data_IF_246768876453
#
_entry.id   IF_246768876453
#
_cell.length_a   1.000
_cell.length_b   1.000
_cell.length_c   1.000
_cell.angle_alpha   90.00
_cell.angle_beta   90.00
_cell.angle_gamma   90.00
#
_symmetry.space_group_name_H-M   'P 1'
#
loop_
_entity.id
_entity.type
_entity.pdbx_description
1 polymer ?
#
# COMPACT_ATOMS: atom_id res chain seq x y z
N UNK A 1 43.84 -18.40 30.23
CA UNK A 1 43.04 -17.76 30.37
C UNK A 1 42.52 -16.84 28.54
N UNK A 2 42.21 -17.83 28.01
CA UNK A 2 41.84 -17.41 26.66
C UNK A 2 41.36 -16.01 27.28
N UNK A 3 41.61 -14.73 26.43
CA UNK A 3 41.04 -13.58 26.36
C UNK A 3 39.70 -13.86 25.13
N UNK A 4 38.65 -13.32 25.40
CA UNK A 4 37.25 -13.78 24.93
C UNK A 4 37.66 -12.31 23.79
N UNK A 5 37.53 -12.27 22.66
CA UNK A 5 37.66 -11.40 21.74
C UNK A 5 36.19 -11.06 21.84
N UNK A 6 36.16 -9.86 22.41
CA UNK A 6 34.61 -8.99 22.29
C UNK A 6 34.34 -8.59 21.12
N UNK A 7 33.91 -8.94 19.80
CA UNK A 7 33.94 -8.38 18.59
C UNK A 7 32.63 -7.63 18.72
N UNK A 8 32.70 -5.89 18.69
CA UNK A 8 31.93 -4.90 18.52
C UNK A 8 30.71 -5.60 17.80
N UNK A 9 29.70 -5.58 18.25
CA UNK A 9 28.05 -5.49 17.58
C UNK A 9 28.51 -5.11 16.65
N UNK A 10 27.79 -5.73 15.49
CA UNK A 10 27.61 -4.73 14.32
C UNK A 10 26.87 -3.61 13.83
N UNK A 11 27.65 -2.70 13.23
CA UNK A 11 26.43 -1.21 13.49
C UNK A 11 25.65 -1.35 12.78
N UNK A 12 23.99 -0.96 12.88
CA UNK A 12 23.00 -0.96 12.45
C UNK A 12 22.95 0.04 11.07
N UNK A 13 22.98 -1.14 10.36
CA UNK A 13 22.59 0.00 8.59
C UNK A 13 21.64 1.70 8.62
N UNK A 14 21.82 2.01 8.16
CA UNK A 14 21.99 3.41 7.73
C UNK A 14 20.02 3.41 7.56
N UNK A 15 19.92 2.84 6.81
CA UNK A 15 18.80 2.98 6.30
C UNK A 15 17.32 2.04 7.03
N UNK A 16 18.41 1.59 8.28
CA UNK A 16 17.07 1.71 9.39
C UNK A 16 16.82 2.30 10.73
N UNK A 17 18.01 3.09 10.22
CA UNK A 17 18.41 4.62 11.55
C UNK A 17 17.65 5.71 10.95
N UNK A 18 17.86 5.94 9.81
CA UNK A 18 17.44 6.95 9.11
C UNK A 18 16.01 7.13 8.25
N UNK A 19 15.43 7.42 8.39
CA UNK A 19 13.46 7.19 7.45
C UNK A 19 14.00 7.73 5.63
N UNK A 20 15.41 8.75 5.74
CA UNK A 20 15.95 9.34 4.56
C UNK A 20 17.25 9.56 3.93
N UNK A 21 17.75 7.92 4.62
CA UNK A 21 19.14 7.36 4.27
C UNK A 21 19.50 7.32 2.54
N UNK A 22 18.55 6.74 1.79
CA UNK A 22 18.68 6.35 0.27
C UNK A 22 18.37 7.03 -0.56
N UNK A 23 17.42 8.63 0.14
CA UNK A 23 17.42 9.99 -0.95
C UNK A 23 18.60 10.84 -0.79
N UNK A 24 19.64 9.95 -0.38
CA UNK A 24 21.47 10.76 -0.07
C UNK A 24 21.89 10.05 -0.33
N UNK A 25 21.70 9.07 -1.18
CA UNK A 25 22.63 8.42 -2.09
C UNK A 25 23.32 8.81 -3.25
N UNK A 26 24.40 8.85 -3.98
CA UNK A 26 25.25 9.09 -4.72
C UNK A 26 24.97 8.33 -5.98
N UNK A 27 24.74 8.82 -7.25
CA UNK A 27 25.58 8.58 -8.35
C UNK A 27 24.53 7.43 -8.88
N UNK A 28 23.14 7.05 -8.10
CA UNK A 28 22.03 6.73 -8.26
C UNK A 28 21.02 7.00 -9.44
N UNK A 29 20.70 5.89 -10.88
CA UNK A 29 19.76 6.48 -11.72
C UNK A 29 18.54 6.70 -11.88
N UNK A 30 17.91 7.62 -11.23
CA UNK A 30 16.58 8.31 -10.73
C UNK A 30 15.79 7.72 -12.01
N UNK A 31 14.60 7.21 -11.46
CA UNK A 31 13.53 7.20 -12.48
C UNK A 31 13.18 8.42 -13.25
N UNK A 32 13.30 10.07 -12.67
CA UNK A 32 12.93 10.77 -12.86
C UNK A 32 14.28 11.74 -13.08
N UNK A 33 15.07 11.43 -13.08
CA UNK A 33 16.02 11.78 -13.37
C UNK A 33 17.09 12.83 -12.03
N UNK A 34 16.05 12.73 -10.72
CA UNK A 34 16.37 13.44 -9.49
C UNK A 34 15.98 12.53 -8.27
N UNK A 35 16.71 12.50 -7.21
CA UNK A 35 15.70 12.44 -5.88
C UNK A 35 14.35 12.72 -5.80
N UNK A 36 13.26 12.33 -5.31
CA UNK A 36 12.30 12.60 -4.62
C UNK A 36 12.00 13.52 -3.71
N UNK A 37 11.13 14.17 -3.48
CA UNK A 37 11.25 14.90 -2.28
C UNK A 37 10.01 15.20 -1.65
N UNK A 38 10.54 13.93 -0.50
CA UNK A 38 9.36 14.06 0.42
C UNK A 38 8.92 14.78 1.85
N UNK A 39 9.58 15.73 1.56
CA UNK A 39 9.40 16.72 2.54
C UNK A 39 7.89 17.16 3.08
N UNK A 40 6.85 16.99 2.00
CA UNK A 40 5.62 17.27 3.07
C UNK A 40 4.89 16.13 2.84
N UNK A 41 5.22 14.59 2.78
CA UNK A 41 4.75 13.71 3.28
C UNK A 41 5.25 13.29 4.71
N UNK A 42 6.93 13.44 4.75
CA UNK A 42 7.16 13.75 6.20
C UNK A 42 6.72 14.73 7.18
N UNK A 43 6.20 16.04 7.01
CA UNK A 43 5.70 16.93 7.34
C UNK A 43 4.48 16.28 7.99
N UNK A 44 3.40 16.05 7.37
CA UNK A 44 2.21 15.32 7.41
C UNK A 44 1.86 14.64 8.16
N UNK A 45 3.29 13.40 8.18
CA UNK A 45 3.41 12.33 9.11
C UNK A 45 4.05 13.12 10.27
N UNK A 46 4.26 14.05 10.60
CA UNK A 46 4.90 14.15 11.81
C UNK A 46 4.02 14.98 12.81
N UNK A 47 3.12 15.57 11.38
CA UNK A 47 1.60 16.40 12.62
C UNK A 47 0.47 15.36 12.92
N UNK A 48 0.49 14.04 11.72
CA UNK A 48 -0.88 13.08 12.03
C UNK A 48 -0.47 12.01 12.65
N UNK A 49 0.86 11.70 12.41
CA UNK A 49 0.89 10.20 13.09
C UNK A 49 0.00 10.29 14.67
N UNK A 50 -0.30 8.57 14.72
CA UNK A 50 -0.71 7.77 15.85
C UNK A 50 0.14 7.60 16.86
N UNK A 51 1.25 7.28 16.03
CA UNK A 51 2.26 6.28 17.53
C UNK A 51 3.60 7.19 17.27
N UNK A 52 4.56 7.07 18.76
CA UNK A 52 5.32 7.25 19.23
C UNK A 52 6.59 6.34 19.36
N UNK A 53 7.51 6.57 18.34
CA UNK A 53 8.43 5.44 18.60
C UNK A 53 9.35 5.85 19.60
N UNK A 54 9.77 4.82 20.34
CA UNK A 54 11.33 5.47 21.01
C UNK A 54 12.76 5.53 20.41
N UNK A 55 13.39 6.80 20.26
CA UNK A 55 14.92 6.05 19.39
C UNK A 55 15.12 4.79 19.14
N UNK A 56 15.43 4.45 17.79
CA UNK A 56 16.20 2.88 18.20
C UNK A 56 15.43 1.79 18.49
N UNK A 57 14.37 2.08 18.97
CA UNK A 57 13.29 0.91 18.91
C UNK A 57 13.18 0.23 17.93
N UNK A 58 12.87 -1.18 17.82
CA UNK A 58 12.73 -2.21 16.82
C UNK A 58 11.54 -1.25 16.09
N UNK A 59 10.11 -1.03 16.10
CA UNK A 59 8.96 -0.45 15.51
C UNK A 59 9.94 0.72 14.83
N UNK A 60 10.59 1.57 15.55
CA UNK A 60 11.36 2.44 14.67
C UNK A 60 12.15 2.65 13.54
N UNK A 61 12.93 1.32 13.81
CA UNK A 61 13.71 0.11 12.69
C UNK A 61 13.34 -0.34 11.58
N UNK A 62 11.93 -0.98 11.74
CA UNK A 62 10.94 -1.55 11.12
C UNK A 62 10.41 -0.25 10.03
N UNK A 63 10.06 0.62 10.65
CA UNK A 63 9.36 2.19 9.90
C UNK A 63 10.33 2.77 9.21
N UNK A 64 11.61 2.97 9.52
CA UNK A 64 12.64 3.36 8.56
C UNK A 64 12.70 2.37 7.51
N UNK A 65 13.08 1.39 7.96
CA UNK A 65 13.16 0.34 7.07
C UNK A 65 12.21 0.21 5.57
N UNK A 66 11.37 0.61 5.94
CA UNK A 66 9.43 0.43 5.19
C UNK A 66 9.71 1.61 4.00
N UNK A 67 9.87 2.50 4.99
CA UNK A 67 10.03 4.03 4.47
C UNK A 67 11.37 4.53 3.44
N UNK A 68 12.32 3.85 3.56
CA UNK A 68 13.35 3.53 2.47
C UNK A 68 12.95 2.56 1.45
N UNK A 69 12.75 1.73 1.81
CA UNK A 69 12.55 0.45 0.72
C UNK A 69 11.17 0.74 -0.50
N UNK A 70 10.10 1.66 0.20
CA UNK A 70 9.32 2.23 -0.82
C UNK A 70 9.72 3.31 -1.77
N UNK A 71 11.03 4.17 -1.08
CA UNK A 71 11.67 5.04 -1.66
C UNK A 71 12.27 4.55 -2.92
N UNK A 72 12.99 3.34 -2.83
CA UNK A 72 13.62 2.10 -3.54
C UNK A 72 13.08 1.91 -4.49
N UNK A 73 11.94 1.28 -4.16
CA UNK A 73 10.59 0.36 -4.99
C UNK A 73 10.06 1.51 -5.97
N UNK A 74 9.72 2.70 -6.00
CA UNK A 74 9.14 3.47 -6.72
C UNK A 74 10.45 4.55 -7.74
N UNK A 75 11.47 4.43 -7.24
CA UNK A 75 12.55 5.59 -7.73
C UNK A 75 13.37 4.96 -7.98
N UNK A 76 14.05 3.86 -7.72
CA UNK A 76 15.44 3.22 -8.64
C UNK A 76 14.64 2.20 -9.90
N UNK A 77 15.23 2.37 -10.76
CA UNK A 77 14.53 1.50 -11.71
C UNK A 77 15.46 0.44 -11.91
N UNK A 78 16.91 0.06 -11.06
CA UNK A 78 18.34 0.05 -11.33
C UNK A 78 17.72 -0.82 -9.95
N UNK A 79 18.04 -2.60 -9.84
CA UNK A 79 18.08 -3.15 -8.52
C UNK A 79 19.25 -3.11 -7.44
N UNK A 80 19.98 -2.96 -8.45
CA UNK A 80 21.52 -3.04 -7.88
C UNK A 80 21.43 -2.02 -6.51
N UNK A 81 20.82 -0.76 -6.77
CA UNK A 81 20.72 0.83 -6.74
C UNK A 81 19.87 0.05 -4.98
N UNK A 82 19.42 -0.70 -4.79
CA UNK A 82 18.39 -1.07 -3.90
C UNK A 82 19.24 -1.60 -3.04
N UNK A 83 18.93 -1.11 -1.35
CA UNK A 83 20.18 -1.31 -0.16
C UNK A 83 19.08 -2.47 1.10
N UNK A 84 18.20 -1.71 1.02
CA UNK A 84 17.48 -2.04 1.77
C UNK A 84 16.62 -3.77 1.16
N UNK A 85 16.99 -4.63 0.19
CA UNK A 85 16.64 -5.97 -0.57
C UNK A 85 17.79 -6.55 -0.83
N UNK A 86 18.28 -7.90 -0.41
CA UNK A 86 18.95 -8.96 -0.57
C UNK A 86 18.26 -9.46 -2.18
N UNK A 87 19.11 -9.12 -3.01
CA UNK A 87 18.50 -9.24 -4.21
C UNK A 87 18.42 -10.34 -5.07
N UNK A 88 19.34 -11.44 -4.59
CA UNK A 88 18.85 -12.73 -4.86
C UNK A 88 17.83 -13.98 -4.07
N UNK A 89 17.41 -13.43 -2.86
CA UNK A 89 16.26 -13.89 -2.32
C UNK A 89 15.19 -12.92 -2.40
N UNK A 90 14.81 -12.38 -2.57
CA UNK A 90 14.04 -10.67 -2.23
C UNK A 90 12.63 -11.86 -3.02
N UNK A 91 11.24 -11.02 -2.71
CA UNK A 91 10.31 -11.67 -2.91
C UNK A 91 9.12 -10.76 -1.86
N UNK A 92 8.18 -10.94 -2.79
CA UNK A 92 6.60 -9.81 -2.29
C UNK A 92 5.92 -10.26 -2.76
N UNK A 93 4.61 -10.70 -1.48
CA UNK A 93 3.27 -11.36 -1.64
C UNK A 93 2.30 -10.60 -1.20
N UNK A 94 1.05 -10.33 -1.58
CA UNK A 94 0.15 -9.95 -1.32
C UNK A 94 -1.38 -10.87 -1.35
N UNK A 95 -2.04 -10.51 0.02
CA UNK A 95 -3.07 -11.48 0.21
C UNK A 95 -3.29 -12.61 -0.07
N UNK A 96 -1.88 -13.76 -0.05
CA UNK A 96 -1.89 -14.68 -0.05
C UNK A 96 -1.78 -15.22 -1.62
N UNK A 97 -1.43 -14.04 -2.79
CA UNK A 97 -0.90 -14.49 -3.69
C UNK A 97 0.00 -15.39 -4.10
N UNK A 98 1.07 -15.98 -4.78
CA UNK A 98 2.23 -16.32 -4.98
C UNK A 98 3.18 -15.32 -4.70
N UNK A 99 4.47 -15.72 -4.35
CA UNK A 99 5.50 -14.47 -4.13
C UNK A 99 5.65 -13.80 -6.11
N UNK A 100 6.55 -12.61 -5.98
CA UNK A 100 7.15 -12.21 -7.04
C UNK A 100 8.34 -11.32 -6.67
N UNK A 101 9.42 -11.73 -7.70
CA UNK A 101 10.42 -10.95 -7.54
C UNK A 101 10.74 -9.34 -7.81
N UNK A 102 11.57 -8.90 -7.27
CA UNK A 102 12.19 -7.64 -7.16
C UNK A 102 11.58 -6.73 -8.58
N UNK A 103 11.82 -7.56 -10.10
CA UNK A 103 11.99 -7.25 -11.23
C UNK A 103 10.71 -6.83 -11.89
N UNK A 104 9.23 -8.18 -11.11
CA UNK A 104 8.33 -7.66 -11.68
C UNK A 104 7.54 -6.81 -11.00
N UNK A 105 7.95 -6.32 -9.83
CA UNK A 105 7.90 -5.29 -8.78
C UNK A 105 8.19 -3.73 -9.54
N UNK A 106 9.33 -3.84 -10.31
CA UNK A 106 9.84 -2.74 -11.07
C UNK A 106 9.48 -1.90 -12.11
N UNK A 107 8.82 -2.91 -12.61
CA UNK A 107 8.37 -3.73 -14.11
C UNK A 107 6.51 -2.60 -14.02
N UNK A 108 5.75 -3.44 -13.25
CA UNK A 108 4.25 -3.10 -12.85
C UNK A 108 4.06 -2.22 -11.96
N UNK A 109 5.19 -1.52 -10.90
CA UNK A 109 4.67 -0.62 -10.03
C UNK A 109 3.96 -0.94 -8.44
N UNK A 110 4.30 -0.48 -7.66
CA UNK A 110 4.23 -0.80 -6.39
C UNK A 110 2.32 -1.26 -6.92
N UNK A 111 1.74 -0.29 -6.81
CA UNK A 111 -0.20 -0.39 -7.11
C UNK A 111 -0.48 -1.19 -8.15
N UNK A 112 0.12 -1.62 -9.03
CA UNK A 112 -0.50 -2.46 -9.94
C UNK A 112 0.26 -3.94 -9.60
N UNK A 113 1.30 -3.85 -8.50
CA UNK A 113 1.66 -5.08 -7.23
C UNK A 113 0.77 -5.69 -6.46
N UNK A 114 0.05 -4.79 -5.86
CA UNK A 114 -1.03 -4.83 -4.76
C UNK A 114 -2.23 -4.59 -4.28
N UNK A 115 -3.03 -3.92 -5.72
CA UNK A 115 -4.15 -4.27 -5.90
C UNK A 115 -4.81 -4.98 -7.08
N UNK A 116 -5.52 -5.88 -6.68
CA UNK A 116 -6.37 -7.26 -7.90
C UNK A 116 -7.21 -6.01 -8.71
N UNK A 117 -7.48 -6.47 -9.47
CA UNK A 117 -8.05 -5.95 -10.64
C UNK A 117 -9.71 -6.79 -9.72
N UNK A 118 -10.72 -5.03 -10.07
CA UNK A 118 -12.06 -4.75 -9.31
C UNK A 118 -12.67 -4.16 -9.60
N UNK A 119 -14.16 -3.64 -9.54
CA UNK A 119 -14.66 -2.75 -10.28
C UNK A 119 -14.59 -1.07 -10.08
N UNK A 120 -13.36 -0.73 -9.43
CA UNK A 120 -12.69 0.56 -9.54
C UNK A 120 -11.55 0.24 -10.13
N UNK A 121 -10.82 -0.60 -10.21
CA UNK A 121 -9.29 -0.63 -10.26
C UNK A 121 -8.88 -2.13 -11.36
N UNK A 122 -7.79 -1.69 -12.22
CA UNK A 122 -7.43 -2.91 -13.19
C UNK A 122 -5.65 -2.68 -13.12
N UNK A 123 -4.93 -3.48 -12.81
CA UNK A 123 -3.57 -3.72 -13.61
C UNK A 123 -3.57 -4.02 -15.16
N UNK A 124 -4.30 -4.58 -14.92
CA UNK A 124 -4.71 -4.70 -16.79
C UNK A 124 -4.55 -3.71 -17.57
N UNK A 125 -5.20 -2.92 -17.12
CA UNK A 125 -5.76 -1.48 -17.92
C UNK A 125 -4.85 -0.21 -17.63
N UNK A 126 -4.12 -0.39 -16.28
CA UNK A 126 -3.23 0.59 -15.68
C UNK A 126 -1.72 0.11 -15.87
N UNK A 127 -0.65 1.45 -16.28
CA UNK A 127 0.45 0.46 -16.36
C UNK A 127 1.36 2.08 -15.40
N UNK A 128 2.71 1.36 -14.81
CA UNK A 128 2.76 2.40 -13.81
C UNK A 128 3.14 4.16 -13.35
N UNK A 129 3.03 4.54 -14.64
CA UNK A 129 2.76 5.95 -14.67
C UNK A 129 1.11 6.20 -14.65
N UNK A 130 -0.10 5.86 -14.87
CA UNK A 130 -0.95 6.03 -14.89
C UNK A 130 -1.79 5.38 -13.82
N UNK A 131 -1.20 4.01 -12.90
CA UNK A 131 -1.27 3.69 -11.58
C UNK A 131 -0.54 4.91 -10.84
N UNK A 132 0.56 5.48 -11.12
CA UNK A 132 0.86 6.42 -9.97
C UNK A 132 0.18 8.27 -10.32
N UNK A 133 -0.15 8.53 -11.42
CA UNK A 133 -0.95 9.26 -11.73
C UNK A 133 -2.74 9.45 -11.23
N UNK A 134 -2.99 8.46 -11.23
CA UNK A 134 -4.87 8.33 -10.35
C UNK A 134 -4.13 8.60 -9.12
N UNK A 135 -3.53 7.61 -8.40
CA UNK A 135 -3.46 7.61 -6.63
C UNK A 135 -2.64 9.11 -6.36
N UNK A 136 -2.11 9.77 -6.94
CA UNK A 136 -1.20 10.92 -6.54
C UNK A 136 -1.90 12.20 -6.60
N UNK A 137 -2.40 12.00 -7.86
CA UNK A 137 -3.71 12.95 -8.35
C UNK A 137 -4.82 13.20 -7.05
N UNK A 138 -5.10 12.00 -6.66
CA UNK A 138 -6.39 12.04 -5.87
C UNK A 138 -5.97 12.52 -4.50
N UNK A 139 -4.79 11.66 -4.34
CA UNK A 139 -4.29 11.81 -2.62
C UNK A 139 -2.83 12.47 -2.94
N UNK A 140 -2.74 13.49 -2.99
CA UNK A 140 -1.06 14.30 -2.73
C UNK A 140 0.05 13.93 -1.55
N UNK A 141 -0.57 13.62 -0.41
CA UNK A 141 0.64 12.84 0.60
C UNK A 141 -0.57 11.90 1.29
N UNK A 142 0.28 10.44 1.38
CA UNK A 142 -0.20 9.40 1.64
C UNK A 142 1.08 8.83 2.67
N UNK A 143 0.73 9.35 3.84
CA UNK A 143 1.91 8.80 4.96
C UNK A 143 1.78 7.45 5.21
N UNK A 144 2.44 6.51 5.94
CA UNK A 144 2.91 5.26 6.58
C UNK A 144 3.42 5.32 7.91
N UNK A 145 2.75 4.62 8.79
CA UNK A 145 3.47 4.39 9.98
C UNK A 145 3.52 2.81 10.49
N UNK A 146 3.99 2.25 11.55
CA UNK A 146 3.83 1.06 11.83
C UNK A 146 2.83 1.33 13.13
N UNK A 147 2.04 0.47 13.66
CA UNK A 147 1.16 0.60 14.38
C UNK A 147 1.54 -0.28 15.58
N UNK A 148 1.94 -1.37 15.36
CA UNK A 148 2.51 -2.36 16.49
C UNK A 148 3.49 -3.58 15.61
N UNK A 149 4.42 -4.17 16.56
CA UNK A 149 5.54 -4.58 16.11
C UNK A 149 5.33 -6.21 16.90
N UNK A 150 5.49 -7.23 16.43
CA UNK A 150 4.86 -8.71 17.15
C UNK A 150 6.29 -9.57 17.19
N UNK A 151 7.11 -9.20 16.57
CA UNK A 151 8.42 -10.53 16.52
C UNK A 151 9.65 -9.20 16.06
N UNK A 152 10.56 -10.08 16.51
CA UNK A 152 12.17 -8.73 15.56
C UNK A 152 12.69 -9.55 15.05
N UNK A 153 13.65 -9.69 14.24
CA UNK A 153 14.45 -10.62 12.92
C UNK A 153 15.00 -11.35 13.88
N UNK A 154 15.08 -12.62 12.93
CA UNK A 154 14.84 -12.64 11.22
C UNK A 154 13.70 -12.50 10.87
N UNK A 155 12.50 -12.80 11.38
CA UNK A 155 10.79 -12.79 10.99
C UNK A 155 10.37 -12.08 12.13
N UNK A 156 10.11 -10.84 11.24
CA UNK A 156 9.57 -9.47 12.01
C UNK A 156 8.31 -9.45 11.49
N UNK A 157 7.17 -9.47 12.00
CA UNK A 157 6.01 -9.64 12.57
C UNK A 157 5.32 -8.03 12.39
N UNK A 158 4.43 -7.24 11.85
CA UNK A 158 4.15 -6.17 12.28
C UNK A 158 2.63 -5.58 11.76
N UNK A 159 2.04 -5.15 12.12
CA UNK A 159 0.58 -4.20 12.29
C UNK A 159 1.29 -2.61 11.12
N UNK A 160 0.66 -1.88 10.65
CA UNK A 160 0.56 -1.02 9.67
C UNK A 160 -0.57 -0.04 9.71
N UNK A 161 -0.30 1.06 8.77
CA UNK A 161 -1.39 2.09 8.43
C UNK A 161 -0.60 3.19 6.97
N UNK A 162 -1.62 3.05 6.11
CA UNK A 162 -1.44 4.30 5.22
C UNK A 162 -2.65 5.11 5.70
N UNK A 163 -2.01 6.47 5.72
CA UNK A 163 -3.26 7.89 5.38
C UNK A 163 -3.32 8.55 4.60
N UNK A 164 -4.11 9.50 4.35
CA UNK A 164 -4.45 10.66 3.36
C UNK A 164 -5.41 11.26 3.23
N UNK A 165 -5.29 11.85 2.67
CA UNK A 165 -6.68 12.95 2.51
C UNK A 165 -7.38 12.94 1.14
N UNK A 166 -8.42 12.41 0.53
CA UNK A 166 -8.66 12.49 -0.77
C UNK A 166 -9.44 13.78 -1.19
N UNK A 167 -8.22 14.68 -1.78
CA UNK A 167 -7.88 16.32 -2.04
C UNK A 167 -8.81 16.22 -3.40
N UNK A 168 -8.79 15.53 -4.61
CA UNK A 168 -9.03 15.48 -5.47
C UNK A 168 -10.08 14.06 -5.94
N UNK A 169 -10.68 14.33 -7.22
CA UNK A 169 -11.60 13.27 -7.75
C UNK A 169 -10.46 12.26 -8.01
N UNK A 170 -11.11 11.01 -7.89
CA UNK A 170 -10.62 9.50 -8.35
C UNK A 170 -10.82 9.63 -9.57
N UNK A 171 -9.81 9.38 -10.55
CA UNK A 171 -10.16 8.56 -11.92
C UNK A 171 -9.10 7.34 -11.90
N UNK A 172 -9.74 6.11 -12.88
CA UNK A 172 -9.13 5.01 -12.91
C UNK A 172 -9.83 3.99 -14.17
N UNK A 173 -9.19 2.89 -14.04
CA UNK A 173 -9.75 2.16 -15.09
C UNK A 173 -10.03 0.79 -14.43
N UNK A 174 -11.23 0.50 -14.47
CA UNK A 174 -11.70 -1.36 -13.71
C UNK A 174 -11.71 -2.46 -14.24
N UNK A 175 -11.66 -3.66 -13.61
CA UNK A 175 -11.83 -4.87 -14.27
C UNK A 175 -12.51 -5.08 -15.53
N UNK A 176 -13.14 -4.27 -16.23
CA UNK A 176 -13.79 -4.15 -17.71
C UNK A 176 -13.07 -3.25 -18.32
N UNK A 177 -12.04 -2.69 -18.29
CA UNK A 177 -11.21 -1.18 -19.12
C UNK A 177 -12.37 -0.58 -19.14
N UNK A 178 -12.94 -0.29 -18.21
CA UNK A 178 -14.37 1.38 -18.02
C UNK A 178 -13.23 2.57 -17.48
N UNK A 179 -13.57 3.45 -18.04
CA UNK A 179 -13.11 4.83 -16.87
C UNK A 179 -14.14 4.74 -15.84
N UNK A 180 -13.65 4.70 -14.70
CA UNK A 180 -14.38 4.82 -13.54
C UNK A 180 -13.90 6.47 -12.69
N UNK A 181 -14.59 6.83 -12.22
CA UNK A 181 -14.36 8.33 -11.30
C UNK A 181 -15.37 8.07 -9.97
N UNK A 182 -14.52 8.82 -9.04
CA UNK A 182 -15.46 9.18 -8.02
C UNK A 182 -15.12 10.73 -7.46
N UNK A 183 -16.33 11.36 -6.57
CA UNK A 183 -15.82 12.96 -6.44
C UNK A 183 -15.21 12.84 -5.40
N UNK A 184 -14.31 13.81 -5.72
CA UNK A 184 -13.49 14.18 -3.59
C UNK A 184 -14.59 14.61 -2.93
N UNK A 185 -14.58 14.49 -1.64
CA UNK A 185 -15.41 14.28 -0.55
C UNK A 185 -14.55 14.82 0.41
N UNK A 186 -13.18 15.10 0.52
CA UNK A 186 -12.39 15.82 1.25
C UNK A 186 -11.94 15.35 2.62
N UNK A 187 -12.68 14.07 2.58
CA UNK A 187 -12.17 12.92 4.10
C UNK A 187 -11.11 12.59 4.14
N UNK A 188 -10.57 11.81 5.04
CA UNK A 188 -9.49 10.68 5.41
C UNK A 188 -9.70 9.55 4.34
N UNK A 189 -8.54 9.26 4.33
CA UNK A 189 -8.46 7.99 3.55
C UNK A 189 -7.74 6.61 4.75
N UNK A 190 -7.40 5.80 5.53
CA UNK A 190 -7.14 5.07 6.07
C UNK A 190 -7.17 3.52 6.08
N UNK A 191 -6.18 2.85 5.18
CA UNK A 191 -5.61 1.90 5.25
C UNK A 191 -5.19 0.90 6.29
N UNK A 192 -5.33 -0.13 6.62
CA UNK A 192 -4.51 -1.16 7.68
C UNK A 192 -4.28 -2.05 7.22
N UNK A 193 -2.92 -3.11 7.39
CA UNK A 193 -2.59 -4.24 7.10
C UNK A 193 -1.30 -4.86 8.06
N UNK A 194 -1.34 -5.78 7.79
CA UNK A 194 -0.18 -6.85 8.77
C UNK A 194 1.21 -7.45 7.97
N UNK A 195 2.19 -7.27 7.83
CA UNK A 195 3.09 -7.98 7.69
C UNK A 195 4.02 -8.61 8.21
N UNK A 196 4.47 -9.99 7.25
CA UNK A 196 5.62 -10.51 7.92
C UNK A 196 6.82 -10.29 6.49
N UNK A 197 7.64 -10.35 6.95
CA UNK A 197 8.86 -9.96 6.78
C UNK A 197 10.16 -10.95 6.98
N UNK A 198 11.18 -11.70 6.30
CA UNK A 198 12.19 -12.08 7.09
C UNK A 198 13.04 -11.42 6.49
N UNK A 199 14.11 -11.51 7.32
CA UNK A 199 15.44 -10.13 7.08
C UNK A 199 16.87 -10.92 7.10
N UNK A 200 17.66 -10.14 6.70
CA UNK A 200 19.04 -11.56 6.61
C UNK A 200 19.87 -10.48 7.34
N UNK A 201 21.00 -10.94 7.93
CA UNK A 201 21.76 -10.40 9.43
C UNK A 201 22.39 -8.58 9.15
N UNK A 202 21.87 -8.37 7.28
CA UNK A 202 22.46 -6.83 7.50
C UNK A 202 20.72 -6.34 7.44
N UNK A 203 19.93 -6.77 7.65
CA UNK A 203 18.35 -6.16 7.92
C UNK A 203 17.97 -5.70 6.34
N UNK A 204 18.56 -6.63 5.16
CA UNK A 204 18.00 -6.49 4.19
C UNK A 204 16.60 -7.18 3.67
N UNK A 205 15.85 -7.11 3.70
CA UNK A 205 14.26 -7.93 3.28
C UNK A 205 14.90 -9.35 2.00
N UNK A 206 14.17 -10.41 2.43
CA UNK A 206 14.41 -11.89 1.59
C UNK A 206 13.04 -12.07 1.11
N UNK A 207 12.40 -11.86 2.51
CA UNK A 207 10.39 -12.67 2.02
C UNK A 207 9.90 -11.34 2.81
N UNK A 208 8.42 -11.37 1.71
CA UNK A 208 8.01 -9.95 2.62
C UNK A 208 6.59 -10.44 2.19
N UNK A 209 5.48 -11.06 3.15
CA UNK A 209 4.29 -10.74 2.74
C UNK A 209 3.21 -10.29 3.55
N UNK A 210 2.44 -9.82 3.24
CA UNK A 210 1.25 -8.37 3.59
C UNK A 210 -0.24 -8.87 3.18
N UNK A 211 -0.63 -8.59 4.16
CA UNK A 211 -2.36 -8.83 3.63
C UNK A 211 -3.01 -7.62 4.65
N UNK A 212 -4.14 -7.16 3.53
CA UNK A 212 -4.69 -5.81 3.69
C UNK A 212 -5.99 -6.00 3.01
N UNK A 213 -7.40 -5.41 2.96
CA UNK A 213 -8.13 -5.48 2.73
C UNK A 213 -8.15 -4.35 1.39
N UNK A 214 -8.20 -4.47 -0.02
CA UNK A 214 -7.93 -3.54 -0.69
C UNK A 214 -9.22 -2.90 -1.53
N UNK A 215 -10.05 -3.49 -0.97
CA UNK A 215 -11.25 -2.97 -0.78
C UNK A 215 -11.98 -2.00 0.12
N UNK A 216 -10.69 -2.06 1.13
CA UNK A 216 -11.55 -0.78 2.35
C UNK A 216 -11.37 0.19 1.56
N UNK A 217 -10.30 0.64 1.11
CA UNK A 217 -9.52 2.16 0.32
C UNK A 217 -11.18 2.20 -0.89
N UNK A 218 -11.35 1.60 -1.63
CA UNK A 218 -12.11 1.85 -2.73
C UNK A 218 -13.37 2.48 -1.87
N UNK A 219 -13.74 1.74 -0.64
CA UNK A 219 -15.06 1.62 0.21
C UNK A 219 -14.90 3.57 0.86
N UNK A 220 -13.68 4.03 1.12
CA UNK A 220 -13.52 5.35 1.11
C UNK A 220 -13.51 6.03 0.49
N UNK A 221 -12.96 5.47 -1.02
CA UNK A 221 -13.07 6.34 -2.09
C UNK A 221 -14.24 6.91 -2.27
N UNK A 222 -15.04 5.99 -2.58
CA UNK A 222 -16.53 5.94 -3.78
C UNK A 222 -17.95 5.26 -2.03
N UNK A 223 -17.87 6.15 -0.86
CA UNK A 223 -18.72 5.52 -0.19
C UNK A 223 -20.32 5.07 -0.11
N UNK A 224 -20.65 6.04 -1.70
CA UNK A 224 -21.98 5.36 -1.80
C UNK A 224 -21.71 5.42 -3.47
N UNK A 225 -20.56 4.44 -3.76
CA UNK A 225 -20.17 3.00 -4.99
C UNK A 225 -19.74 4.12 -5.96
N UNK A 226 -19.55 3.60 -7.21
CA UNK A 226 -18.93 4.26 -8.70
C UNK A 226 -19.82 4.95 -8.92
N UNK A 227 -19.39 6.49 -9.09
CA UNK A 227 -20.36 7.59 -9.47
C UNK A 227 -20.40 7.51 -10.73
N UNK A 228 -19.60 7.56 -12.00
CA UNK A 228 -19.61 7.09 -13.59
C UNK A 228 -18.65 6.30 -14.34
N UNK A 229 -19.54 5.35 -14.94
CA UNK A 229 -18.90 4.07 -15.98
C UNK A 229 -18.74 4.91 -17.51
N UNK A 230 -17.58 4.93 -17.86
CA UNK A 230 -17.63 5.86 -19.65
C UNK A 230 -16.85 4.57 -19.76
N UNK A 231 -17.11 4.88 -21.61
CA UNK A 231 -16.08 3.67 -22.33
C UNK A 231 -15.41 4.35 -22.95
N UNK A 232 -13.93 4.14 -23.22
CA UNK A 232 -12.69 4.45 -23.51
C UNK A 232 -12.20 4.05 -25.05
N UNK A 233 -11.73 4.74 -25.64
CA UNK A 233 -10.60 4.45 -26.94
C UNK A 233 -9.84 3.62 -26.73
N UNK A 234 -9.94 2.52 -26.79
CA UNK A 234 -8.56 1.67 -26.51
C UNK A 234 -7.40 1.98 -27.33
N UNK A 235 -7.69 2.67 -28.18
CA UNK A 235 -6.47 3.24 -29.02
C UNK A 235 -5.25 4.23 -27.93
N UNK A 236 -6.09 4.76 -27.20
CA UNK A 236 -4.97 5.61 -26.17
C UNK A 236 -3.84 4.62 -25.38
N UNK A 237 -2.82 5.39 -24.91
CA UNK A 237 -2.23 5.17 -23.65
C UNK A 237 -2.78 5.27 -23.02
N UNK A 238 -2.58 4.40 -21.61
CA UNK A 238 -3.31 4.13 -20.08
C UNK A 238 -3.44 5.90 -20.03
N UNK A 239 -2.23 5.94 -20.18
CA UNK A 239 -2.09 7.95 -19.52
C UNK A 239 -2.65 9.09 -19.96
N UNK A 240 -2.99 9.06 -21.32
CA UNK A 240 -3.92 9.79 -22.11
C UNK A 240 -5.35 8.89 -22.28
N UNK A 241 -5.92 8.68 -21.81
CA UNK A 241 -7.03 7.46 -21.72
C UNK A 241 -7.57 8.64 -20.30
N UNK A 242 -6.69 8.41 -19.55
CA UNK A 242 -6.82 9.17 -17.96
C UNK A 242 -7.48 10.47 -18.24
N UNK A 243 -6.62 11.22 -18.80
CA UNK A 243 -6.69 12.32 -19.10
C UNK A 243 -8.19 13.19 -20.04
N UNK A 244 -7.86 11.78 -21.29
CA UNK A 244 -9.18 11.91 -21.99
C UNK A 244 -10.60 12.57 -21.75
N UNK A 245 -11.35 13.99 -22.00
CA UNK A 245 -12.68 14.33 -21.73
C UNK A 245 -13.37 13.31 -22.42
N UNK A 246 -14.33 12.66 -21.57
CA UNK A 246 -15.15 11.28 -22.34
C UNK A 246 -15.99 12.11 -23.30
N UNK A 247 -15.36 11.25 -24.61
CA UNK A 247 -16.02 10.74 -26.04
C UNK A 247 -15.58 10.17 -26.85
N UNK A 248 -16.07 8.54 -26.88
CA UNK A 248 -16.45 7.92 -27.24
C UNK A 248 -18.14 7.93 -27.36
N UNK A 249 -18.89 8.56 -27.99
CA UNK A 249 -20.18 7.42 -28.28
C UNK A 249 -19.89 6.19 -29.00
N UNK A 250 -20.56 5.15 -28.88
CA UNK A 250 -20.10 3.81 -29.15
C UNK A 250 -21.23 3.79 -30.64
N UNK A 251 -20.43 4.30 -31.70
CA UNK A 251 -20.81 3.88 -33.17
C UNK A 251 -21.22 2.64 -33.14
N UNK A 252 -22.34 2.18 -33.53
CA UNK A 252 -22.47 1.13 -33.60
C UNK A 252 -22.59 -0.02 -34.74
N UNK A 253 -22.13 0.80 -36.07
CA UNK A 253 -22.16 0.70 -37.17
C UNK A 253 -20.89 -0.75 -37.47
N UNK A 254 -21.38 -2.21 -37.87
CA UNK A 254 -20.23 -2.99 -37.85
C UNK A 254 -19.64 -2.59 -39.32
N UNK A 255 -18.14 -2.05 -39.00
CA UNK A 255 -17.17 -2.22 -40.44
C UNK A 255 -17.02 -3.24 -41.19
N UNK A 256 -17.19 -3.68 -42.30
CA UNK A 256 -16.54 -4.74 -42.91
C UNK A 256 -14.98 -5.09 -42.87
N UNK A 257 -14.82 -6.14 -42.53
CA UNK A 257 -13.27 -6.74 -42.85
C UNK A 257 -13.14 -6.20 -44.18
N UNK A 258 -12.05 -5.47 -44.65
CA UNK A 258 -11.04 -5.87 -45.56
C UNK A 258 -9.51 -5.83 -45.12
N UNK A 259 -8.65 -6.11 -46.28
CA UNK A 259 -7.16 -6.99 -45.99
C UNK A 259 -5.96 -5.08 -46.07
N UNK A 260 -5.00 -5.48 -45.40
CA UNK A 260 -3.68 -4.91 -45.95
C UNK A 260 -3.58 -3.50 -46.04
N UNK A 261 -2.41 -3.26 -45.33
CA UNK A 261 -1.15 -2.51 -45.51
C UNK A 261 -0.49 -2.01 -45.09
N UNK A 262 0.88 -2.58 -44.35
CA UNK A 262 2.33 -1.90 -44.07
C UNK A 262 2.59 -0.30 -43.93
N UNK A 263 2.25 0.52 -43.35
CA UNK A 263 2.90 1.85 -43.26
C UNK A 263 3.65 2.17 -41.55
N UNK A 264 4.93 2.25 -41.43
CA UNK A 264 5.69 3.03 -40.56
C UNK A 264 5.71 4.57 -40.42
N UNK A 265 4.96 5.01 -39.81
CA UNK A 265 4.89 6.81 -39.41
C UNK A 265 5.74 7.33 -38.13
N UNK A 266 6.91 7.73 -38.60
CA UNK A 266 7.71 8.13 -37.78
C UNK A 266 6.85 9.82 -37.42
N UNK A 267 7.19 9.99 -36.25
CA UNK A 267 6.96 11.73 -35.58
C UNK A 267 5.68 11.83 -34.90
N UNK A 268 5.92 12.02 -33.52
CA UNK A 268 5.25 12.99 -32.95
C UNK A 268 5.71 12.95 -31.54
N UNK A 269 7.09 14.04 -31.46
CA UNK A 269 7.22 15.33 -30.35
C UNK A 269 6.79 15.32 -29.17
N UNK A 270 7.74 15.08 -28.07
CA UNK A 270 8.09 15.80 -26.95
C UNK A 270 7.01 15.58 -26.11
N UNK A 271 6.02 14.67 -25.67
CA UNK A 271 5.59 15.01 -24.34
C UNK A 271 6.49 15.63 -22.85
N UNK A 272 5.73 16.61 -22.91
CA UNK A 272 6.41 17.71 -21.69
C UNK A 272 7.16 16.36 -20.39
N UNK A 273 8.40 16.53 -20.76
CA UNK A 273 9.35 15.61 -19.27
C UNK A 273 9.03 16.23 -18.21
N UNK A 274 8.23 17.59 -17.82
CA UNK A 274 8.39 18.06 -16.62
C UNK A 274 6.71 17.87 -16.32
N UNK A 275 5.27 17.55 -17.24
CA UNK A 275 4.47 16.60 -17.05
C UNK A 275 4.13 15.36 -17.04
N UNK A 276 5.15 14.87 -17.04
CA UNK A 276 5.32 13.41 -16.85
C UNK A 276 6.00 13.01 -15.52
N UNK A 277 6.97 14.05 -15.05
CA UNK A 277 7.68 14.04 -13.77
C UNK A 277 6.47 14.66 -12.59
N UNK A 278 5.44 15.37 -13.04
CA UNK A 278 4.79 15.47 -12.39
C UNK A 278 3.52 14.54 -11.95
N UNK A 279 3.03 13.84 -12.75
CA UNK A 279 2.14 12.35 -12.89
C UNK A 279 2.74 11.64 -12.20
N UNK A 280 4.16 11.22 -12.61
CA UNK A 280 4.98 9.95 -12.38
C UNK A 280 5.68 9.91 -10.53
N UNK A 281 5.61 10.86 -9.73
CA UNK A 281 6.20 10.98 -8.68
C UNK A 281 5.25 10.06 -7.33
N UNK A 282 5.71 9.06 -6.97
CA UNK A 282 4.95 8.36 -5.64
C UNK A 282 3.99 8.90 -4.75
N UNK A 283 2.65 8.33 -4.30
CA UNK A 283 2.00 9.12 -3.42
C UNK A 283 2.76 9.94 -2.33
N UNK A 284 4.43 9.45 -1.97
CA UNK A 284 5.19 10.21 -0.73
C UNK A 284 5.55 11.04 -1.11
N UNK A 285 5.32 11.76 -2.57
CA UNK A 285 6.20 12.87 -3.21
C UNK A 285 5.48 14.41 -3.30
N UNK A 286 5.07 14.92 -2.04
CA UNK A 286 4.29 16.22 -2.53
C UNK A 286 4.41 17.03 -3.88
N UNK A 287 4.12 17.84 -3.76
CA UNK A 287 4.18 19.26 -5.22
C UNK A 287 3.61 20.59 -4.30
N UNK A 288 4.27 21.51 -4.53
CA UNK A 288 4.11 22.99 -4.37
C UNK A 288 2.73 23.41 -4.19
N UNK A 289 2.28 24.67 -3.61
CA UNK A 289 3.13 25.28 -2.28
C UNK A 289 2.04 26.56 -2.30
N UNK A 290 0.95 25.57 -1.47
CA UNK A 290 -0.02 27.44 -0.45
C UNK A 290 -1.58 26.54 -0.02
N UNK A 291 -1.39 27.41 1.11
CA UNK A 291 -3.15 26.98 1.83
C UNK A 291 -2.85 25.89 2.53
N UNK A 292 -2.51 25.89 3.75
CA UNK A 292 -2.96 24.98 4.79
C UNK A 292 -3.94 26.04 5.92
N UNK A 293 -5.23 25.31 5.49
CA UNK A 293 -6.07 25.80 6.66
C UNK A 293 -6.27 24.64 7.96
N UNK A 294 -6.53 25.75 9.11
CA UNK A 294 -6.18 25.14 10.68
C UNK A 294 -7.06 24.21 10.66
N UNK A 295 -5.89 23.01 11.86
CA UNK A 295 -6.92 22.15 12.25
C UNK A 295 -8.11 21.56 13.29
N UNK A 296 -8.55 21.03 12.93
CA UNK A 296 -10.01 20.95 13.32
C UNK A 296 -10.09 19.86 14.71
N UNK A 297 -10.97 19.67 15.56
CA UNK A 297 -11.11 19.27 16.77
C UNK A 297 -11.81 18.00 16.61
N UNK A 298 -11.32 16.42 17.16
CA UNK A 298 -12.29 15.27 17.36
C UNK A 298 -13.83 15.59 17.34
N UNK A 299 -14.42 14.89 16.81
CA UNK A 299 -15.92 14.83 17.14
C UNK A 299 -16.31 13.75 17.70
N UNK A 300 -17.16 14.09 19.07
CA UNK A 300 -17.90 13.92 20.03
C UNK A 300 -18.93 12.49 19.07
N UNK A 301 -18.27 11.04 19.82
CA UNK A 301 -19.75 10.88 18.97
C UNK A 301 -20.95 10.38 19.73
N UNK A 302 -21.77 10.59 19.11
CA UNK A 302 -23.37 10.78 19.46
C UNK A 302 -24.09 9.42 19.80
N UNK A 303 -24.33 9.42 20.82
CA UNK A 303 -25.32 8.22 21.03
C UNK A 303 -26.85 7.89 20.37
N UNK A 304 -26.99 7.17 19.69
CA UNK A 304 -28.34 6.37 20.31
C UNK A 304 -28.75 5.67 19.16
N UNK A 305 -29.22 4.30 19.28
CA UNK A 305 -30.29 3.90 18.83
C UNK A 305 -31.16 2.48 19.65
N UNK A 306 -31.86 2.96 19.62
CA UNK A 306 -33.02 1.75 20.50
C UNK A 306 -33.64 0.98 20.00
N UNK A 307 -33.71 -0.43 20.62
CA UNK A 307 -34.20 -1.73 20.61
C UNK A 307 -35.15 -1.99 19.31
N UNK A 308 -34.87 -3.43 19.42
CA UNK A 308 -35.83 -4.28 18.32
C UNK A 308 -35.21 -5.75 17.94
N UNK A 309 -35.72 -6.85 19.32
CA UNK A 309 -35.60 -8.01 19.04
C UNK A 309 -34.55 -9.44 18.42
N UNK A 310 -34.15 -9.68 19.74
CA UNK A 310 -34.08 -11.17 19.29
C UNK A 310 -33.02 -12.06 18.26
N UNK A 311 -31.90 -12.18 18.78
CA UNK A 311 -31.18 -13.23 18.07
C UNK A 311 -29.86 -13.19 18.88
N UNK A 312 -29.41 -14.27 19.97
CA UNK A 312 -28.05 -14.32 20.88
C UNK A 312 -27.09 -14.01 20.79
N UNK A 313 -26.58 -12.91 22.07
CA UNK A 313 -25.42 -12.23 21.98
C UNK A 313 -24.01 -12.76 21.58
N UNK A 314 -23.82 -12.74 20.04
CA UNK A 314 -22.36 -13.10 19.79
C UNK A 314 -21.12 -12.27 20.81
N UNK A 315 -20.75 -13.33 22.16
CA UNK A 315 -19.83 -12.97 23.18
C UNK A 315 -18.32 -12.60 22.15
N UNK A 316 -18.13 -11.83 21.53
CA UNK A 316 -16.70 -10.55 21.28
C UNK A 316 -16.55 -9.58 22.85
N UNK A 317 -16.13 -10.07 23.25
CA UNK A 317 -15.84 -9.28 24.74
C UNK A 317 -14.62 -8.26 24.14
N UNK A 318 -14.30 -6.95 24.68
CA UNK A 318 -13.21 -5.87 24.55
C UNK A 318 -12.23 -6.51 24.93
N UNK A 319 -10.78 -6.61 24.42
CA UNK A 319 -9.79 -7.12 24.71
C UNK A 319 -8.91 -6.79 26.27
N UNK A 320 -9.73 -5.89 26.51
CA UNK A 320 -9.59 -5.03 28.08
C UNK A 320 -10.64 -5.88 29.66
N UNK A 321 -11.63 -6.40 28.80
CA UNK A 321 -12.61 -7.16 29.74
C UNK A 321 -12.12 -7.72 30.88
N UNK A 322 -12.50 -8.10 31.91
CA UNK A 322 -11.81 -8.67 33.41
C UNK A 322 -12.33 -10.07 33.01
N UNK A 323 -10.96 -10.95 33.08
CA UNK A 323 -11.01 -12.24 32.52
C UNK A 323 -12.69 -13.01 33.32
N UNK A 324 -13.46 -14.08 33.15
CA UNK A 324 -14.39 -14.49 33.95
C UNK A 324 -13.61 -15.63 34.91
N UNK A 325 -14.46 -15.68 36.12
CA UNK A 325 -13.90 -16.61 37.02
C UNK A 325 -13.31 -18.38 36.85
N UNK A 326 -14.09 -18.29 35.55
CA UNK A 326 -13.64 -19.87 34.96
C UNK A 326 -12.45 -19.83 34.46
N UNK A 327 -12.54 -18.87 33.40
CA UNK A 327 -10.61 -18.60 32.90
C UNK A 327 -9.79 -18.26 33.23
N UNK A 328 -10.24 -17.02 35.08
CA UNK A 328 -8.86 -17.63 35.87
C UNK A 328 -8.63 -18.81 36.48
N UNK A 329 -9.42 -19.47 36.60
CA UNK A 329 -9.40 -21.00 36.86
C UNK A 329 -8.83 -21.95 36.39
N UNK A 330 -9.00 -22.09 34.37
CA UNK A 330 -8.27 -23.07 33.55
C UNK A 330 -6.86 -22.17 33.63
N UNK A 331 -6.28 -21.02 33.77
CA UNK A 331 -5.64 -20.75 33.39
C UNK A 331 -4.44 -20.78 34.83
N UNK A 332 -5.13 -21.06 35.76
CA UNK A 332 -4.49 -21.24 37.16
C UNK A 332 -4.32 -22.66 37.35
N UNK A 333 -5.11 -23.43 36.14
CA UNK A 333 -4.62 -25.27 36.45
C UNK A 333 -3.47 -25.16 35.27
N UNK A 334 -3.23 -24.95 34.61
CA UNK A 334 -2.09 -24.88 33.20
C UNK A 334 -2.41 -25.69 32.08
N UNK A 335 -3.58 -25.90 31.84
CA UNK A 335 -4.90 -26.34 30.73
C UNK A 335 -5.19 -25.53 29.94
N UNK A 336 -4.68 -25.13 28.50
CA UNK A 336 -5.33 -24.26 27.83
C UNK A 336 -6.95 -24.79 27.38
N UNK A 337 -7.89 -23.85 27.44
CA UNK A 337 -9.04 -24.50 26.57
C UNK A 337 -9.00 -24.57 25.32
N UNK A 338 -9.25 -25.96 24.73
CA UNK A 338 -9.75 -26.98 23.79
C UNK A 338 -7.59 -26.93 23.14
N UNK A 339 -7.02 -27.63 24.42
CA UNK A 339 -5.76 -28.24 24.49
C UNK A 339 -5.44 -29.69 23.30
N UNK A 340 -6.92 -29.96 23.85
CA UNK A 340 -7.79 -31.36 23.43
C UNK A 340 -7.82 -31.92 22.01
N UNK A 341 -8.20 -30.60 21.26
CA UNK A 341 -8.71 -30.29 19.80
C UNK A 341 -7.70 -30.11 18.97
N UNK A 342 -6.82 -31.23 17.75
CA UNK A 342 -6.10 -31.07 17.23
C UNK A 342 -6.51 -30.25 15.79
N UNK A 343 -6.11 -29.07 15.49
CA UNK A 343 -6.12 -28.39 14.77
C UNK A 343 -6.38 -28.68 13.74
N UNK A 344 -6.18 -30.07 12.84
CA UNK A 344 -5.89 -30.72 11.71
C UNK A 344 -6.67 -32.10 11.78
N UNK A 345 -7.88 -32.02 12.77
CA UNK A 345 -8.68 -33.12 12.60
C UNK A 345 -9.91 -32.89 11.60
N UNK A 346 -9.76 -33.71 10.69
CA UNK A 346 -11.19 -33.27 9.55
C UNK A 346 -12.65 -33.52 10.49
N UNK A 347 -13.50 -32.36 10.56
CA UNK A 347 -14.97 -32.23 10.96
C UNK A 347 -15.49 -33.75 10.73
N UNK A 348 -16.19 -34.32 11.63
CA UNK A 348 -17.18 -35.69 11.52
C UNK A 348 -17.96 -35.24 10.23
N UNK A 349 -18.19 -36.30 9.29
CA UNK A 349 -19.07 -36.19 8.25
C UNK A 349 -20.69 -35.62 8.65
N UNK A 350 -20.83 -36.01 9.96
CA UNK A 350 -22.14 -35.53 10.54
C UNK A 350 -22.44 -34.09 10.60
N UNK A 351 -21.35 -32.72 10.31
CA UNK A 351 -21.63 -31.80 10.07
C UNK A 351 -21.64 -31.37 8.98
N UNK A 352 -21.06 -32.21 7.77
CA UNK A 352 -21.49 -31.89 6.61
C UNK A 352 -22.60 -31.67 5.94
N UNK A 353 -23.42 -30.91 6.28
CA UNK A 353 -24.77 -31.04 5.49
C UNK A 353 -25.09 -29.38 5.09
#
# INVERSE_FOLDING_TARGET
MAAADTQAAPALPDYVTDPDAVLKDKNVNWRYGRAPDYSKTRKVFAETKTMNHEPLSLPQLVENLVKNWEVEASFKPTLSDWRTVDPEKYSFAINGSDPQDAYYMLEQGTYNAIIAPNEYYSPEYSDFASSHKTFKRMMPNFAWEVLEVYSGPPTVSFRWRHWGVMKNDYVGFNNKGEKVSAKAHGGAIDIQGVTVATVNEKLQLQGVRTWFDPMDMFRQIAPSGVVKKEAIDKKLSPGDALDSPAKAEIDQTRRPMEEGSTAVGDGSTGADVQQLMAAAGCPFAGHDGKSAVAPYEPAVATSARSSGESSEPSKMEHPNAPLSESTLTILGAGKQEDGDRDPYAKLPEEFQS
#
